data_IF_164920975665
#
_entry.id   IF_164920975665
#
_cell.length_a   1.000
_cell.length_b   1.000
_cell.length_c   1.000
_cell.angle_alpha   90.00
_cell.angle_beta   90.00
_cell.angle_gamma   90.00
#
_symmetry.space_group_name_H-M   'P 1'
#
loop_
_entity.id
_entity.type
_entity.pdbx_description
1 polymer ?
#
# COMPACT_ATOMS: atom_id res chain seq x y z
N UNK A 1 4.15 10.44 -28.18
CA UNK A 1 3.63 9.47 -27.42
C UNK A 1 2.50 9.17 -29.02
N UNK A 2 2.82 8.09 -29.37
CA UNK A 2 2.61 7.28 -30.41
C UNK A 2 1.42 6.65 -30.01
N UNK A 3 -0.51 7.43 -30.48
CA UNK A 3 -1.53 6.53 -30.15
C UNK A 3 -1.19 4.79 -30.05
N UNK A 4 -1.82 4.17 -29.30
CA UNK A 4 -1.26 3.09 -29.17
C UNK A 4 -2.78 2.51 -31.01
N UNK A 5 -2.20 2.28 -31.63
CA UNK A 5 -3.16 1.30 -32.76
C UNK A 5 -3.76 0.46 -32.10
N UNK A 6 -5.16 0.78 -31.74
CA UNK A 6 -5.80 -0.81 -31.95
C UNK A 6 -6.28 -1.69 -33.25
N UNK A 7 -5.61 -2.82 -32.97
CA UNK A 7 -6.02 -3.84 -33.64
C UNK A 7 -7.24 -4.47 -34.10
N UNK A 8 -7.39 -4.29 -35.20
CA UNK A 8 -9.05 -4.55 -35.86
C UNK A 8 -9.17 -5.57 -35.74
N UNK A 9 -8.93 -6.53 -34.83
CA UNK A 9 -8.97 -7.96 -34.37
C UNK A 9 -8.80 -8.35 -33.05
N UNK A 10 -8.61 -7.08 -31.96
CA UNK A 10 -8.36 -7.61 -30.39
C UNK A 10 -9.70 -8.63 -29.94
N UNK A 11 -9.82 -8.81 -29.43
CA UNK A 11 -11.30 -10.12 -28.78
C UNK A 11 -11.36 -9.33 -27.38
N UNK A 12 -10.23 -8.28 -26.90
CA UNK A 12 -10.12 -8.07 -25.56
C UNK A 12 -11.36 -6.49 -25.82
N UNK A 13 -11.94 -6.01 -24.60
CA UNK A 13 -12.89 -4.88 -24.38
C UNK A 13 -11.75 -3.42 -24.48
N UNK A 14 -11.91 -2.73 -25.24
CA UNK A 14 -11.43 -1.50 -25.90
C UNK A 14 -10.68 -1.22 -24.20
N UNK A 15 -11.33 -0.91 -22.91
CA UNK A 15 -10.70 -0.51 -22.04
C UNK A 15 -9.29 -1.74 -21.78
N UNK A 16 -9.46 -2.47 -21.81
CA UNK A 16 -8.27 -3.91 -21.28
C UNK A 16 -7.10 -3.29 -22.17
N UNK A 17 -7.64 -3.19 -23.99
CA UNK A 17 -6.64 -2.95 -24.90
C UNK A 17 -5.30 -1.49 -24.70
N UNK A 18 -6.09 -0.88 -23.81
CA UNK A 18 -5.69 0.40 -23.15
C UNK A 18 -4.63 0.59 -22.18
N UNK A 19 -4.80 -0.46 -20.96
CA UNK A 19 -4.60 -0.70 -20.12
C UNK A 19 -2.76 -1.55 -19.96
N UNK A 20 -2.10 -0.80 -19.27
CA UNK A 20 -0.32 -1.14 -19.19
C UNK A 20 -0.55 -1.97 -18.19
N UNK A 21 -1.15 -2.27 -17.63
CA UNK A 21 -1.49 -3.67 -16.07
C UNK A 21 -0.48 -3.41 -15.56
N UNK A 22 -0.53 -3.17 -13.98
CA UNK A 22 0.22 -3.15 -12.93
C UNK A 22 1.95 -4.32 -12.81
N UNK A 23 2.54 -3.31 -12.88
CA UNK A 23 4.45 -4.20 -12.74
C UNK A 23 3.93 -4.31 -11.92
N UNK A 24 4.68 -5.85 -11.13
CA UNK A 24 5.05 -6.17 -10.07
C UNK A 24 6.46 -5.78 -9.79
N UNK A 25 7.35 -5.35 -8.33
CA UNK A 25 8.69 -5.24 -8.21
C UNK A 25 9.38 -6.41 -8.83
N UNK A 26 10.33 -6.69 -8.75
CA UNK A 26 11.35 -7.75 -9.61
C UNK A 26 11.70 -9.09 -8.13
N UNK A 27 11.50 -10.02 -8.34
CA UNK A 27 11.68 -10.68 -7.81
C UNK A 27 12.64 -12.05 -7.70
N UNK A 28 13.94 -11.68 -7.38
CA UNK A 28 15.02 -12.54 -7.86
C UNK A 28 14.65 -13.69 -7.23
N UNK A 29 15.27 -14.83 -7.82
CA UNK A 29 15.02 -16.14 -7.59
C UNK A 29 16.54 -16.63 -7.25
N UNK A 30 17.74 -15.96 -7.45
CA UNK A 30 18.69 -16.53 -7.17
C UNK A 30 19.30 -16.02 -5.97
N UNK A 31 20.35 -17.01 -5.11
CA UNK A 31 20.56 -16.40 -3.28
C UNK A 31 21.54 -14.87 -3.41
N UNK A 32 21.78 -14.81 -2.17
CA UNK A 32 22.35 -13.79 -1.96
C UNK A 32 22.32 -12.46 -2.37
N UNK A 33 20.97 -12.25 -2.52
CA UNK A 33 20.45 -10.73 -2.77
C UNK A 33 20.02 -9.97 -1.32
N UNK A 34 20.16 -9.25 -1.25
CA UNK A 34 19.68 -7.99 -0.11
C UNK A 34 18.52 -7.21 -0.97
N UNK A 35 17.04 -7.78 -0.64
CA UNK A 35 15.48 -7.83 -1.19
C UNK A 35 15.03 -6.81 0.01
N UNK A 36 15.31 -5.04 -0.61
CA UNK A 36 14.23 -4.05 0.27
C UNK A 36 13.67 -3.40 -1.09
N UNK A 37 13.12 -3.94 -1.76
CA UNK A 37 11.98 -3.65 -3.17
C UNK A 37 10.94 -3.52 -2.71
N UNK A 38 10.06 -4.33 -2.11
CA UNK A 38 8.75 -4.96 -2.34
C UNK A 38 8.05 -4.53 -0.64
N UNK A 39 8.63 -3.66 0.30
CA UNK A 39 8.42 -3.50 1.49
C UNK A 39 7.49 -4.90 2.43
N UNK A 40 8.30 -5.81 1.80
CA UNK A 40 8.07 -7.19 3.03
C UNK A 40 8.44 -6.88 4.32
N UNK A 41 8.63 -7.54 4.96
CA UNK A 41 8.42 -8.39 6.73
C UNK A 41 9.88 -8.65 6.64
N UNK A 42 11.06 -8.17 6.96
CA UNK A 42 12.32 -9.31 7.36
C UNK A 42 12.49 -10.33 8.11
N UNK A 43 11.43 -10.50 9.10
CA UNK A 43 11.39 -11.24 10.60
C UNK A 43 10.37 -12.06 9.67
N UNK A 44 10.36 -13.12 10.50
CA UNK A 44 9.79 -14.28 9.82
C UNK A 44 7.79 -14.25 10.17
N UNK A 45 7.10 -15.00 10.64
CA UNK A 45 5.26 -14.49 10.95
C UNK A 45 5.92 -15.68 12.13
N UNK A 46 4.78 -15.65 12.88
CA UNK A 46 4.49 -16.23 14.50
C UNK A 46 5.09 -17.58 14.21
N UNK A 47 5.68 -18.62 14.87
CA UNK A 47 5.87 -19.83 15.18
C UNK A 47 4.41 -20.09 15.20
N UNK A 48 3.31 -19.82 16.04
CA UNK A 48 1.92 -20.75 15.56
C UNK A 48 1.67 -20.53 14.04
N UNK A 49 1.75 -19.46 13.68
CA UNK A 49 1.06 -19.26 12.67
C UNK A 49 1.51 -20.94 11.41
N UNK A 50 2.93 -21.05 11.64
CA UNK A 50 3.23 -22.65 11.09
C UNK A 50 2.56 -23.50 11.49
N UNK A 51 2.49 -23.61 12.62
CA UNK A 51 1.66 -24.76 13.13
C UNK A 51 0.43 -24.89 12.56
N UNK A 52 -0.25 -23.95 12.97
CA UNK A 52 -1.53 -23.74 12.20
C UNK A 52 -1.68 -24.01 10.66
N UNK A 53 -1.32 -23.33 9.81
CA UNK A 53 -1.00 -24.12 7.97
C UNK A 53 -0.37 -25.70 7.97
N UNK A 54 0.30 -26.03 9.02
CA UNK A 54 0.73 -27.24 9.15
C UNK A 54 -0.52 -28.41 9.36
N UNK A 55 -1.16 -28.21 10.48
CA UNK A 55 -2.37 -28.93 11.20
C UNK A 55 -3.44 -28.85 9.86
N UNK A 56 -3.69 -27.65 9.43
CA UNK A 56 -4.76 -27.44 8.08
C UNK A 56 -4.35 -27.88 7.16
N UNK A 57 -2.88 -28.80 6.77
CA UNK A 57 -2.76 -28.94 5.69
C UNK A 57 -3.28 -30.77 5.67
N UNK A 58 -2.82 -30.94 6.98
CA UNK A 58 -3.10 -32.56 7.06
C UNK A 58 -4.58 -32.76 7.08
N UNK A 59 -5.44 -31.79 7.21
CA UNK A 59 -7.13 -31.48 7.52
C UNK A 59 -7.11 -32.16 6.20
N UNK A 60 -8.55 -31.55 6.17
CA UNK A 60 -9.72 -32.00 4.47
C UNK A 60 -9.63 -30.91 3.46
N UNK A 61 -8.59 -31.27 2.74
CA UNK A 61 -8.31 -29.82 1.67
C UNK A 61 -9.06 -30.32 0.76
N UNK A 62 -9.86 -31.44 0.85
CA UNK A 62 -11.29 -31.89 -0.50
C UNK A 62 -12.50 -31.04 -0.21
N UNK A 63 -12.89 -30.13 0.93
CA UNK A 63 -14.13 -30.06 1.83
C UNK A 63 -13.65 -28.41 1.18
N UNK A 64 -14.39 -27.52 0.86
CA UNK A 64 -14.72 -26.33 0.91
C UNK A 64 -14.25 -25.22 2.53
N UNK A 65 -13.81 -24.06 2.11
CA UNK A 65 -13.52 -23.13 3.97
C UNK A 65 -14.89 -22.86 4.19
N UNK A 66 -14.95 -21.96 5.22
CA UNK A 66 -15.79 -21.49 5.74
C UNK A 66 -15.81 -20.05 4.73
N UNK A 67 -16.96 -20.16 4.22
CA UNK A 67 -17.11 -19.41 2.89
C UNK A 67 -17.43 -17.41 4.11
N UNK A 68 -17.57 -17.58 4.58
CA UNK A 68 -17.73 -16.48 5.80
C UNK A 68 -16.14 -16.11 6.61
N UNK A 69 -15.11 -17.19 7.01
CA UNK A 69 -14.24 -17.07 7.91
C UNK A 69 -14.48 -16.55 9.14
N UNK A 70 -15.62 -17.21 9.63
CA UNK A 70 -16.37 -17.05 11.34
C UNK A 70 -15.42 -16.48 12.28
N UNK A 71 -14.34 -17.90 12.08
CA UNK A 71 -13.38 -17.86 13.38
C UNK A 71 -12.52 -16.47 13.52
N UNK A 72 -11.63 -16.18 12.07
CA UNK A 72 -11.20 -15.28 11.99
C UNK A 72 -11.97 -13.40 12.10
N UNK A 73 -13.14 -13.38 11.82
CA UNK A 73 -14.08 -12.17 11.79
C UNK A 73 -14.17 -12.08 13.18
N UNK A 74 -14.41 -13.15 13.55
CA UNK A 74 -14.86 -12.77 15.40
C UNK A 74 -13.58 -12.23 16.12
N UNK A 75 -12.51 -12.68 15.64
CA UNK A 75 -10.84 -12.16 16.13
C UNK A 75 -10.67 -10.58 15.60
N UNK A 76 -10.41 -10.85 14.34
CA UNK A 76 -10.59 -9.29 14.29
C UNK A 76 -11.85 -8.15 14.85
N UNK A 77 -13.01 -8.17 14.44
CA UNK A 77 -13.71 -7.56 15.66
C UNK A 77 -13.62 -7.55 16.68
N UNK A 78 -12.94 -8.10 17.49
CA UNK A 78 -12.84 -7.96 18.97
C UNK A 78 -11.35 -6.94 19.19
N UNK A 79 -10.18 -7.05 18.27
CA UNK A 79 -9.49 -6.51 18.10
C UNK A 79 -9.15 -4.98 17.52
N UNK A 80 -10.91 -4.47 16.92
CA UNK A 80 -11.13 -3.45 16.48
C UNK A 80 -12.24 -2.63 17.18
N UNK A 81 -12.75 -3.29 18.15
CA UNK A 81 -13.45 -3.21 19.41
C UNK A 81 -14.96 -3.30 17.85
N UNK A 82 -15.39 -3.57 17.05
CA UNK A 82 -17.01 -4.23 16.23
C UNK A 82 -17.46 -5.22 16.35
N UNK A 83 -18.49 -5.36 15.78
CA UNK A 83 -19.23 -6.61 15.48
C UNK A 83 -18.45 -6.95 14.33
N UNK A 84 -18.67 -8.84 14.46
CA UNK A 84 -18.25 -9.62 13.13
C UNK A 84 -18.63 -9.10 11.95
N UNK A 85 -20.04 -8.70 11.98
CA UNK A 85 -20.55 -8.27 10.70
C UNK A 85 -20.40 -6.87 10.08
N UNK A 86 -19.14 -6.15 10.70
CA UNK A 86 -17.83 -4.68 10.22
C UNK A 86 -16.57 -5.47 9.54
N UNK A 87 -16.92 -7.11 9.33
CA UNK A 87 -15.37 -7.82 8.96
C UNK A 87 -15.89 -8.57 7.80
N UNK A 88 -14.92 -8.23 6.30
CA UNK A 88 -14.80 -9.05 5.78
C UNK A 88 -13.63 -9.28 4.75
N UNK A 89 -13.03 -10.15 4.73
CA UNK A 89 -11.84 -11.07 4.46
C UNK A 89 -12.15 -10.93 2.98
N UNK A 90 -10.79 -10.76 2.63
CA UNK A 90 -10.26 -11.39 1.10
C UNK A 90 -8.99 -11.78 1.01
N UNK A 91 -8.93 -12.08 -0.32
CA UNK A 91 -7.67 -13.13 -0.66
C UNK A 91 -5.99 -11.97 -0.90
N UNK A 92 -6.03 -11.05 0.07
CA UNK A 92 -5.17 -9.68 0.28
C UNK A 92 -5.90 -8.16 0.25
N UNK A 93 -5.22 -7.11 0.62
CA UNK A 93 -5.93 -6.22 0.50
C UNK A 93 -6.62 -5.38 -1.11
N UNK A 94 -5.19 -6.17 -1.94
CA UNK A 94 -5.96 -6.09 -3.38
C UNK A 94 -7.11 -6.27 -4.05
N UNK A 95 -7.78 -8.05 -3.21
CA UNK A 95 -8.63 -8.66 -3.78
C UNK A 95 -9.91 -7.56 -2.99
N UNK A 96 -9.48 -6.85 -1.97
CA UNK A 96 -10.52 -6.28 -1.46
C UNK A 96 -10.93 -5.07 -1.75
N UNK A 97 -9.46 -4.24 -2.48
CA UNK A 97 -9.83 -2.78 -3.58
C UNK A 97 -10.49 -3.29 -4.60
N UNK A 98 -10.86 -4.15 -5.20
CA UNK A 98 -11.13 -4.92 -6.62
C UNK A 98 -12.47 -4.67 -6.04
N UNK A 99 -12.78 -5.81 -4.93
CA UNK A 99 -14.37 -5.69 -4.59
C UNK A 99 -15.17 -4.53 -4.36
N UNK A 100 -14.42 -3.40 -3.58
CA UNK A 100 -14.91 -2.17 -3.26
C UNK A 100 -15.12 -1.23 -4.63
N UNK A 101 -14.17 -1.35 -5.31
CA UNK A 101 -14.68 -0.87 -7.16
C UNK A 101 -15.24 -1.15 -7.38
N UNK A 102 -15.29 -2.90 -8.10
CA UNK A 102 -16.85 -3.56 -8.35
C UNK A 102 -18.26 -3.14 -7.69
N UNK A 103 -17.95 -2.32 -6.56
CA UNK A 103 -19.52 -2.49 -5.49
C UNK A 103 -19.65 -1.46 -5.55
N UNK A 104 -19.07 -0.20 -5.79
CA UNK A 104 -19.59 1.52 -5.91
C UNK A 104 -18.82 1.94 -7.07
N UNK A 105 -18.54 1.60 -8.08
CA UNK A 105 -17.93 2.08 -9.32
C UNK A 105 -18.53 1.50 -10.53
N UNK A 106 -19.43 2.96 -10.94
CA UNK A 106 -19.81 2.10 -12.46
C UNK A 106 -18.98 2.74 -13.39
N UNK A 107 -19.53 2.52 -14.54
CA UNK A 107 -19.11 3.57 -15.72
C UNK A 107 -19.23 4.68 -16.18
N UNK A 108 -18.11 6.12 -15.62
CA UNK A 108 -18.06 6.95 -16.00
C UNK A 108 -18.04 7.52 -14.43
N UNK A 109 -17.69 6.96 -13.84
CA UNK A 109 -18.06 7.29 -12.14
C UNK A 109 -16.49 7.71 -12.01
N UNK A 110 -16.02 8.98 -11.04
CA UNK A 110 -14.72 9.52 -10.75
C UNK A 110 -14.25 8.79 -9.47
N UNK A 111 -13.40 8.20 -9.73
CA UNK A 111 -11.98 7.14 -8.91
C UNK A 111 -11.40 8.80 -8.19
N UNK A 112 -10.90 8.67 -6.97
CA UNK A 112 -10.04 9.85 -6.66
C UNK A 112 -8.62 9.44 -5.70
N UNK A 113 -7.44 9.33 -5.88
CA UNK A 113 -6.65 9.09 -5.38
C UNK A 113 -5.27 10.40 -5.19
N UNK A 114 -4.37 10.16 -3.83
CA UNK A 114 -2.89 11.18 -4.03
C UNK A 114 -2.33 10.74 -5.13
N UNK A 115 -1.70 11.99 -5.51
CA UNK A 115 -0.44 11.51 -6.23
C UNK A 115 0.76 12.52 -6.20
N UNK A 116 2.22 11.63 -6.03
CA UNK A 116 2.67 10.27 -6.19
C UNK A 116 1.72 9.31 -5.11
N UNK A 117 1.31 7.58 -5.38
CA UNK A 117 0.53 7.08 -4.84
C UNK A 117 1.07 5.65 -5.09
N UNK A 118 -0.04 4.48 -4.40
CA UNK A 118 -0.32 3.47 -5.23
C UNK A 118 -0.66 3.30 -6.72
N UNK A 119 -0.01 2.71 -7.67
CA UNK A 119 -0.59 2.48 -9.29
C UNK A 119 -1.89 2.17 -9.03
N UNK A 120 -1.82 0.63 -8.47
CA UNK A 120 -3.09 0.28 -8.25
C UNK A 120 -4.67 0.69 -8.39
N UNK A 121 -4.83 2.07 -7.43
CA UNK A 121 -5.90 2.45 -7.28
C UNK A 121 -5.88 3.03 -9.48
N UNK A 122 -5.57 3.64 -10.02
CA UNK A 122 -5.84 3.88 -11.63
C UNK A 122 -6.20 3.02 -12.30
N UNK A 123 -5.12 1.92 -12.37
CA UNK A 123 -5.54 0.71 -13.04
C UNK A 123 -7.31 -0.05 -12.51
N UNK A 124 -7.63 -0.28 -11.22
CA UNK A 124 -9.06 -0.77 -10.51
C UNK A 124 -9.97 0.48 -11.45
N UNK A 125 -9.53 1.37 -11.56
CA UNK A 125 -10.66 2.50 -11.91
C UNK A 125 -10.84 2.32 -13.11
N UNK A 126 -9.84 2.65 -13.91
CA UNK A 126 -9.67 2.01 -15.48
C UNK A 126 -10.61 0.28 -15.95
N UNK A 127 -10.22 -0.63 -15.35
CA UNK A 127 -10.64 -1.83 -15.47
C UNK A 127 -12.73 -1.64 -15.36
N UNK A 128 -12.84 -0.85 -14.27
CA UNK A 128 -14.07 -0.77 -13.94
C UNK A 128 -15.03 -0.34 -15.00
N UNK A 129 -14.05 0.79 -15.95
CA UNK A 129 -14.64 1.61 -16.91
C UNK A 129 -14.97 3.14 -16.43
N UNK A 130 -14.65 3.60 -14.96
CA UNK A 130 -14.85 4.78 -14.14
C UNK A 130 -13.71 5.63 -15.02
N UNK A 131 -13.83 6.55 -14.80
CA UNK A 131 -12.48 8.09 -14.56
C UNK A 131 -11.78 8.12 -13.63
N UNK A 132 -10.74 8.49 -13.70
CA UNK A 132 -9.78 8.82 -12.28
C UNK A 132 -9.35 9.69 -12.50
N UNK A 133 -9.23 10.51 -11.27
CA UNK A 133 -8.33 11.97 -11.18
C UNK A 133 -6.85 11.82 -9.84
N UNK A 134 -6.06 12.35 -10.00
CA UNK A 134 -4.88 12.56 -9.45
C UNK A 134 -5.15 13.45 -8.16
N UNK A 135 -5.29 13.39 -7.25
CA UNK A 135 -5.27 14.40 -6.15
C UNK A 135 -3.65 14.87 -5.88
N UNK A 136 -3.65 16.04 -6.11
CA UNK A 136 -2.10 16.39 -6.18
C UNK A 136 -2.15 17.05 -4.75
N UNK A 137 -0.57 16.41 -4.31
CA UNK A 137 -0.12 16.62 -3.22
C UNK A 137 1.30 17.88 -3.49
N UNK A 138 1.30 18.97 -2.18
CA UNK A 138 2.27 19.74 -2.08
C UNK A 138 3.75 18.92 -2.13
N UNK A 139 4.70 19.85 -1.89
CA UNK A 139 6.06 19.38 -2.01
C UNK A 139 6.24 18.67 -0.39
N UNK A 140 5.89 18.75 0.43
CA UNK A 140 6.06 18.36 1.89
C UNK A 140 5.00 16.99 1.83
N UNK A 141 4.07 16.51 0.84
CA UNK A 141 3.76 15.59 0.78
C UNK A 141 2.08 16.16 1.52
N UNK A 142 1.78 17.23 1.71
CA UNK A 142 0.96 17.51 2.72
C UNK A 142 -0.53 17.60 1.07
N UNK A 143 -1.43 17.88 1.70
CA UNK A 143 -2.97 17.98 0.62
C UNK A 143 -3.12 19.67 -0.22
N UNK A 144 -3.45 20.01 -1.20
CA UNK A 144 -3.64 20.78 -1.82
C UNK A 144 -5.08 20.90 -1.94
N UNK A 145 -5.39 21.62 -0.51
CA UNK A 145 -6.40 21.80 -0.40
C UNK A 145 -7.39 22.38 -1.47
N UNK A 146 -6.82 23.65 -2.22
CA UNK A 146 -7.48 24.16 -3.27
C UNK A 146 -8.01 23.01 -4.10
N UNK A 147 -6.89 22.13 -4.84
CA UNK A 147 -7.02 21.37 -5.68
C UNK A 147 -7.86 20.26 -5.68
N UNK A 148 -7.60 19.57 -4.26
CA UNK A 148 -8.24 18.07 -3.56
C UNK A 148 -9.92 18.45 -3.38
N UNK A 149 -10.33 19.70 -2.49
CA UNK A 149 -11.90 19.76 -2.09
C UNK A 149 -12.83 19.71 -3.56
N UNK A 150 -12.62 20.56 -4.42
CA UNK A 150 -13.37 20.69 -5.75
C UNK A 150 -13.25 19.13 -6.11
N UNK A 151 -12.63 18.70 -6.24
CA UNK A 151 -12.39 17.12 -7.17
C UNK A 151 -13.16 15.84 -5.90
N UNK A 152 -13.17 16.24 -4.57
CA UNK A 152 -13.89 15.26 -3.34
C UNK A 152 -15.36 15.65 -3.64
N UNK A 153 -15.95 16.74 -3.98
CA UNK A 153 -16.91 16.77 -4.06
C UNK A 153 -17.35 15.78 -4.72
N UNK A 154 -16.83 15.75 -6.44
CA UNK A 154 -17.85 14.99 -6.85
C UNK A 154 -17.05 13.32 -6.97
N UNK A 155 -16.13 13.38 -6.39
CA UNK A 155 -15.63 11.87 -6.09
C UNK A 155 -17.05 11.11 -5.94
N UNK A 156 -16.58 9.67 -6.58
CA UNK A 156 -17.68 8.99 -5.93
C UNK A 156 -17.17 7.58 -5.26
N UNK A 157 -16.16 6.95 -5.65
CA UNK A 157 -14.47 6.48 -4.40
C UNK A 157 -13.46 7.38 -4.53
N UNK A 158 -12.89 7.37 -3.36
CA UNK A 158 -11.57 8.24 -3.02
C UNK A 158 -10.56 7.10 -2.19
N UNK A 159 -9.43 6.73 -2.86
CA UNK A 159 -8.61 5.98 -1.92
C UNK A 159 -7.53 6.66 -1.67
N UNK A 160 -7.48 6.75 -0.21
CA UNK A 160 -6.66 7.15 0.14
C UNK A 160 -5.60 6.12 0.95
N UNK A 161 -4.56 5.65 1.18
CA UNK A 161 -3.41 5.34 1.29
C UNK A 161 -2.97 5.70 2.48
N UNK A 162 -2.77 4.94 3.92
CA UNK A 162 -2.40 6.10 5.27
C UNK A 162 -1.92 4.80 6.40
N UNK A 163 -0.38 5.09 6.13
CA UNK A 163 0.63 5.68 5.20
C UNK A 163 0.86 5.80 3.82
N UNK A 164 0.89 6.30 3.14
CA UNK A 164 1.63 6.78 2.22
C UNK A 164 2.23 6.23 1.44
N UNK A 165 2.33 5.48 -0.09
CA UNK A 165 3.33 4.74 -0.63
C UNK A 165 3.92 5.74 -1.78
N UNK A 166 4.62 6.25 -2.35
CA UNK A 166 5.84 6.10 -2.09
C UNK A 166 6.59 6.87 -0.60
N UNK A 167 5.94 7.98 -0.38
CA UNK A 167 6.33 8.80 0.66
C UNK A 167 6.49 8.30 1.60
N UNK A 168 5.30 7.41 2.89
CA UNK A 168 5.90 6.70 4.15
C UNK A 168 5.23 7.99 5.05
N UNK A 169 4.59 8.73 4.49
CA UNK A 169 4.12 9.74 5.37
C UNK A 169 2.57 9.29 5.58
N UNK A 170 1.88 9.78 7.16
CA UNK A 170 1.09 9.68 7.14
C UNK A 170 0.31 11.30 7.34
N UNK A 171 -0.89 11.51 7.34
CA UNK A 171 -2.20 12.30 7.25
C UNK A 171 -3.04 11.70 8.78
N UNK A 172 -3.08 13.16 9.50
CA UNK A 172 -4.04 13.12 10.60
C UNK A 172 -5.49 12.76 10.46
N UNK A 173 -6.37 12.42 11.30
CA UNK A 173 -8.02 12.07 11.56
C UNK A 173 -8.09 13.25 10.86
N UNK A 174 -7.95 14.44 11.07
CA UNK A 174 -8.65 15.65 10.58
C UNK A 174 -8.94 15.75 9.15
N UNK A 175 -7.36 15.55 8.60
CA UNK A 175 -7.28 16.02 7.08
C UNK A 175 -7.72 15.12 6.48
N UNK A 176 -7.41 13.60 6.76
CA UNK A 176 -8.78 12.30 5.81
C UNK A 176 -9.96 12.05 5.85
N UNK A 177 -10.21 12.90 6.99
CA UNK A 177 -12.07 13.17 6.90
C UNK A 177 -12.73 14.16 6.10
N UNK A 178 -12.03 15.36 6.00
CA UNK A 178 -12.21 16.16 4.38
C UNK A 178 -12.23 15.60 3.14
N UNK A 179 -11.61 14.38 2.91
CA UNK A 179 -11.81 13.54 2.14
C UNK A 179 -12.86 12.71 1.67
N UNK A 180 -13.47 12.59 2.45
CA UNK A 180 -14.97 11.79 2.48
C UNK A 180 -15.71 12.33 1.28
N UNK A 181 -16.06 11.54 0.32
CA UNK A 181 -16.83 12.48 -0.51
C UNK A 181 -18.53 12.60 -0.07
N UNK A 182 -18.96 13.53 -0.38
CA UNK A 182 -20.15 13.84 -0.14
C UNK A 182 -21.92 12.83 -0.44
N UNK A 183 -21.11 12.02 -1.31
CA UNK A 183 -21.98 11.30 -2.08
C UNK A 183 -21.82 9.64 -2.81
N UNK A 184 -20.05 10.00 -1.97
CA UNK A 184 -18.91 8.72 -2.25
C UNK A 184 -18.78 7.73 -0.81
N UNK A 185 -17.96 7.06 -1.19
CA UNK A 185 -17.15 6.21 -0.20
C UNK A 185 -15.62 6.67 -0.01
N UNK A 186 -14.90 6.54 1.31
CA UNK A 186 -13.54 7.10 1.29
C UNK A 186 -13.30 5.74 1.51
N UNK A 187 -12.05 5.05 1.09
CA UNK A 187 -11.21 3.98 1.36
C UNK A 187 -9.77 3.99 2.33
N UNK A 188 -9.76 3.72 3.46
CA UNK A 188 -8.31 4.00 3.83
C UNK A 188 -7.93 2.86 3.82
N UNK A 189 -6.94 3.07 3.24
CA UNK A 189 -5.71 1.94 2.56
C UNK A 189 -4.91 2.28 3.85
N UNK A 190 -5.16 1.09 4.63
CA UNK A 190 -4.20 0.77 6.18
C UNK A 190 -2.71 -0.38 5.58
N UNK A 191 -2.56 -0.20 4.42
CA UNK A 191 -1.26 -1.92 4.53
C UNK A 191 -0.14 -1.21 5.77
N UNK A 192 0.29 -0.08 5.72
CA UNK A 192 1.02 0.36 6.62
C UNK A 192 0.53 0.27 7.68
N UNK A 193 -0.27 0.68 8.15
CA UNK A 193 -1.01 1.12 9.25
C UNK A 193 -0.51 1.02 10.51
N UNK A 194 -0.39 -0.09 10.91
CA UNK A 194 0.71 -1.31 11.87
C UNK A 194 2.12 -0.29 12.23
N UNK A 195 2.40 0.27 11.42
CA UNK A 195 3.75 1.18 11.63
C UNK A 195 4.11 2.13 12.27
N UNK A 196 2.74 2.71 11.78
CA UNK A 196 2.82 3.85 12.16
C UNK A 196 2.36 4.47 13.51
N UNK A 197 2.46 5.67 14.52
CA UNK A 197 2.71 5.88 15.87
C UNK A 197 1.27 6.02 16.35
N UNK A 198 -0.06 6.22 15.20
CA UNK A 198 -1.43 5.86 15.61
C UNK A 198 -1.81 5.23 14.50
N UNK A 199 -2.21 3.78 15.02
CA UNK A 199 -2.27 2.58 13.41
C UNK A 199 -4.18 2.46 13.12
N UNK A 200 -4.44 3.13 13.87
CA UNK A 200 -5.73 2.75 13.79
C UNK A 200 -6.73 4.42 13.58
N UNK A 201 -7.70 3.76 12.77
CA UNK A 201 -8.66 4.88 12.34
C UNK A 201 -10.05 4.23 11.97
N UNK A 202 -10.46 2.97 12.85
CA UNK A 202 -11.69 2.49 13.07
C UNK A 202 -12.78 3.76 13.77
N UNK A 203 -12.39 4.66 14.53
CA UNK A 203 -13.38 5.66 14.69
C UNK A 203 -13.55 6.76 13.44
N UNK A 204 -13.22 6.43 12.64
CA UNK A 204 -13.35 7.52 11.05
C UNK A 204 -14.79 6.54 10.70
N UNK A 205 -15.14 5.20 10.75
CA UNK A 205 -16.09 4.60 10.01
C UNK A 205 -17.10 4.42 11.23
N UNK A 206 -16.80 4.97 12.22
CA UNK A 206 -18.06 4.97 13.56
C UNK A 206 -18.35 6.68 13.41
N UNK A 207 -18.24 7.36 13.21
CA UNK A 207 -18.75 8.69 13.16
C UNK A 207 -20.18 8.89 13.12
N UNK A 208 -21.20 9.49 14.42
CA UNK A 208 -22.35 9.33 14.29
C UNK A 208 -23.23 10.14 12.90
N UNK A 209 -22.64 11.15 12.56
CA UNK A 209 -22.93 12.21 11.61
C UNK A 209 -23.20 11.12 10.32
N UNK A 210 -23.43 10.09 9.92
CA UNK A 210 -23.75 9.16 8.64
C UNK A 210 -22.25 9.54 7.88
N UNK A 211 -21.17 10.04 7.89
CA UNK A 211 -19.83 10.11 7.34
C UNK A 211 -19.11 8.72 7.45
N UNK A 212 -19.18 8.52 8.90
CA UNK A 212 -18.22 6.86 9.29
C UNK A 212 -19.05 6.20 7.87
N UNK A 213 -20.43 5.68 7.54
CA UNK A 213 -20.74 5.03 6.58
C UNK A 213 -20.34 4.65 6.04
N UNK A 214 -19.48 5.85 5.30
CA UNK A 214 -18.69 6.12 3.68
C UNK A 214 -17.85 5.49 3.83
N UNK A 215 -16.83 5.13 5.23
CA UNK A 215 -15.55 5.01 5.36
C UNK A 215 -15.20 3.35 5.30
N UNK A 216 -14.27 2.96 4.57
CA UNK A 216 -14.25 1.64 4.45
C UNK A 216 -12.34 1.20 4.94
N UNK A 217 -11.63 0.91 5.47
CA UNK A 217 -10.84 0.58 5.76
C UNK A 217 -9.89 -0.71 5.56
N UNK A 218 -9.11 -0.93 5.06
CA UNK A 218 -8.38 -1.77 4.17
C UNK A 218 -7.18 -2.26 4.97
N UNK A 219 -7.37 -3.35 4.90
CA UNK A 219 -5.95 -4.12 6.27
C UNK A 219 -5.59 -5.36 5.39
N UNK A 220 -4.00 -5.15 5.35
CA UNK A 220 -3.31 -6.63 4.83
C UNK A 220 -2.24 -7.49 5.96
N UNK A 221 -2.49 -8.73 5.40
CA UNK A 221 -1.19 -9.86 6.43
C UNK A 221 0.23 -9.39 6.10
N UNK A 222 0.18 -8.74 4.78
CA UNK A 222 1.61 -9.26 3.75
C UNK A 222 2.38 -8.48 4.53
N UNK A 223 2.18 -7.35 5.39
CA UNK A 223 3.46 -6.64 6.08
C UNK A 223 3.81 -6.43 7.70
N UNK A 224 3.03 -6.20 8.49
CA UNK A 224 3.45 -6.39 9.84
C UNK A 224 3.06 -7.74 10.39
N UNK A 225 2.23 -8.45 9.71
CA UNK A 225 2.10 -10.00 10.10
C UNK A 225 2.99 -10.93 9.60
N UNK A 226 3.94 -10.47 8.39
CA UNK A 226 4.94 -11.17 7.36
C UNK A 226 4.51 -12.24 6.91
N UNK A 227 3.31 -12.24 6.16
CA UNK A 227 2.37 -13.20 5.31
C UNK A 227 2.02 -12.92 4.09
N UNK A 228 3.00 -12.20 2.98
CA UNK A 228 3.03 -11.69 2.08
C UNK A 228 2.40 -12.86 0.92
N UNK A 229 3.47 -13.71 1.19
CA UNK A 229 3.05 -15.10 0.28
C UNK A 229 1.77 -16.00 0.50
N UNK A 230 0.84 -15.65 1.86
CA UNK A 230 -0.15 -16.08 1.84
C UNK A 230 -1.80 -15.43 1.54
N UNK A 231 -1.23 -14.13 0.99
CA UNK A 231 -1.98 -13.31 0.06
C UNK A 231 -3.38 -13.57 1.40
N UNK A 232 -3.60 -13.08 2.38
CA UNK A 232 -4.61 -12.22 2.80
C UNK A 232 -4.90 -10.95 3.35
N UNK A 233 -6.07 -10.20 3.73
CA UNK A 233 -6.02 -9.16 3.89
C UNK A 233 -7.76 -8.94 4.32
N UNK A 234 -8.20 -7.69 4.97
CA UNK A 234 -9.45 -7.84 5.27
C UNK A 234 -10.14 -6.34 5.10
N UNK A 235 -10.91 -5.96 5.14
CA UNK A 235 -11.73 -4.63 5.15
C UNK A 235 -12.88 -4.71 6.81
N UNK A 236 -12.82 -3.51 6.88
CA UNK A 236 -13.52 -2.91 8.48
C UNK A 236 -14.44 -1.98 7.52
N UNK A 237 -15.68 -1.87 8.14
CA UNK A 237 -17.15 -1.02 7.08
C UNK A 237 -18.38 -1.35 7.78
N UNK A 238 -19.27 -0.12 7.54
CA UNK A 238 -20.59 -0.35 8.43
C UNK A 238 -21.12 -1.43 7.74
N UNK A 239 -21.86 -2.29 8.59
CA UNK A 239 -22.39 -3.52 7.91
C UNK A 239 -23.13 -3.81 6.73
N UNK A 240 -23.96 -2.51 6.59
CA UNK A 240 -24.29 -2.49 4.77
C UNK A 240 -23.79 -1.97 3.75
N UNK A 241 -22.65 -1.86 3.60
CA UNK A 241 -21.45 -1.77 3.30
C UNK A 241 -20.96 -3.47 3.00
N UNK A 242 -20.22 -4.16 4.13
CA UNK A 242 -20.16 -5.36 4.30
C UNK A 242 -21.47 -6.20 3.37
N UNK A 243 -22.87 -6.23 3.90
CA UNK A 243 -23.52 -6.77 3.16
C UNK A 243 -23.99 -6.68 1.23
N UNK A 244 -23.43 -5.56 0.60
CA UNK A 244 -23.20 -5.17 -0.61
C UNK A 244 -21.96 -5.42 -0.78
N UNK A 245 -20.76 -5.81 -0.25
CA UNK A 245 -19.18 -6.06 -0.97
C UNK A 245 -19.65 -7.90 -0.73
N UNK A 246 -20.34 -8.66 0.55
CA UNK A 246 -20.54 -10.13 0.31
C UNK A 246 -21.36 -10.87 -1.47
N UNK A 247 -22.30 -9.65 -2.01
CA UNK A 247 -22.52 -10.02 -2.94
C UNK A 247 -21.83 -10.30 -4.43
N UNK A 248 -20.75 -9.33 -4.25
CA UNK A 248 -19.60 -9.49 -5.59
C UNK A 248 -18.49 -9.81 -5.29
N UNK A 249 -18.48 -10.44 -3.63
CA UNK A 249 -17.23 -11.62 -3.73
C UNK A 249 -17.39 -12.49 -4.31
N UNK A 250 -16.37 -13.73 -4.48
CA UNK A 250 -16.47 -15.37 -4.49
C UNK A 250 -16.72 -16.13 -3.12
N UNK A 251 -17.64 -16.99 -3.74
CA UNK A 251 -18.47 -18.00 -2.78
C UNK A 251 -17.13 -18.22 -1.40
N UNK A 252 -16.17 -18.60 -1.94
CA UNK A 252 -15.22 -18.95 -1.56
C UNK A 252 -13.76 -18.93 -1.40
N UNK A 253 -13.49 -17.25 -1.84
CA UNK A 253 -12.74 -16.51 -2.05
C UNK A 253 -11.21 -16.70 -1.12
N UNK A 254 -11.52 -17.02 -0.10
CA UNK A 254 -10.08 -17.24 1.21
C UNK A 254 -9.97 -19.12 1.48
N UNK A 255 -8.87 -19.56 0.51
CA UNK A 255 -8.65 -20.79 1.04
C UNK A 255 -8.23 -21.12 2.29
N UNK A 256 -8.44 -22.75 2.57
CA UNK A 256 -8.52 -23.00 3.80
C UNK A 256 -6.79 -22.87 4.67
N UNK A 257 -5.74 -23.05 3.99
CA UNK A 257 -4.65 -22.72 4.67
C UNK A 257 -4.63 -21.26 4.94
N UNK A 258 -4.72 -19.99 3.86
CA UNK A 258 -4.64 -18.85 4.53
C UNK A 258 -5.61 -18.07 5.74
N UNK A 259 -6.72 -19.02 5.80
CA UNK A 259 -7.90 -18.80 6.58
C UNK A 259 -7.14 -19.36 8.09
N UNK A 260 -6.78 -20.20 8.45
CA UNK A 260 -5.35 -20.92 9.40
C UNK A 260 -4.26 -20.23 9.72
N UNK A 261 -3.54 -19.78 8.92
CA UNK A 261 -2.46 -18.79 9.05
C UNK A 261 -2.99 -17.27 9.32
N UNK A 262 -4.32 -17.01 9.29
CA UNK A 262 -5.03 -15.24 9.32
C UNK A 262 -5.33 -15.95 11.01
N UNK A 263 -5.93 -16.52 11.15
CA UNK A 263 -6.44 -16.86 12.34
C UNK A 263 -5.55 -16.77 13.38
N UNK A 264 -4.76 -17.79 13.00
CA UNK A 264 -3.17 -17.69 14.19
C UNK A 264 -1.95 -16.67 14.31
N UNK A 265 -2.01 -15.73 13.05
CA UNK A 265 -1.27 -14.43 13.02
C UNK A 265 -2.32 -13.39 13.96
N UNK A 266 -3.50 -13.28 13.71
CA UNK A 266 -4.12 -12.33 14.40
C UNK A 266 -4.30 -12.11 16.22
N UNK A 267 -4.44 -14.25 16.22
CA UNK A 267 -4.56 -14.57 17.74
C UNK A 267 -3.18 -13.77 18.27
N UNK A 268 -1.83 -13.68 17.75
CA UNK A 268 -0.77 -13.52 18.26
C UNK A 268 -0.30 -12.03 18.14
N UNK A 269 -0.87 -11.15 18.79
CA UNK A 269 -0.48 -9.42 18.70
C UNK A 269 0.86 -9.25 19.46
N UNK A 270 1.18 -10.07 20.06
CA UNK A 270 2.33 -9.68 20.39
C UNK A 270 3.81 -10.15 19.77
N UNK A 271 3.72 -10.90 19.29
CA UNK A 271 4.37 -11.37 18.31
C UNK A 271 4.58 -10.17 16.91
N UNK A 272 3.54 -9.83 16.37
CA UNK A 272 3.56 -9.07 15.54
C UNK A 272 3.91 -7.62 15.55
N UNK A 273 4.03 -6.97 16.71
CA UNK A 273 4.27 -5.60 17.81
C UNK A 273 5.80 -6.08 18.11
N UNK A 274 6.40 -7.17 18.61
CA UNK A 274 7.35 -6.62 18.35
C UNK A 274 8.44 -6.80 17.17
N UNK A 275 8.42 -7.42 16.30
CA UNK A 275 8.30 -7.27 14.89
C UNK A 275 8.03 -5.87 14.33
N UNK A 276 6.81 -4.84 14.86
CA UNK A 276 7.14 -3.73 13.90
C UNK A 276 7.82 -2.93 15.20
N UNK A 277 8.23 -3.00 15.99
CA UNK A 277 9.19 -2.08 17.24
C UNK A 277 10.15 -2.31 16.54
N UNK A 278 11.30 -3.77 16.39
CA UNK A 278 12.38 -3.57 15.82
C UNK A 278 12.27 -2.69 14.01
N UNK A 279 11.15 -2.87 13.48
CA UNK A 279 11.40 -2.11 12.09
C UNK A 279 11.36 -0.95 12.04
N UNK A 280 10.40 -0.25 13.13
CA UNK A 280 10.64 0.91 13.61
C UNK A 280 11.51 1.37 13.85
N UNK A 281 12.40 0.48 15.21
CA UNK A 281 13.66 1.42 15.29
C UNK A 281 14.91 0.89 14.15
N UNK A 282 14.94 0.13 13.21
CA UNK A 282 15.68 -0.09 12.66
C UNK A 282 15.30 0.98 11.34
N UNK A 283 14.00 1.44 11.39
CA UNK A 283 13.74 2.51 9.88
C UNK A 283 14.42 4.36 10.59
N UNK A 284 14.19 4.14 11.67
CA UNK A 284 15.34 5.30 12.34
C UNK A 284 16.75 5.79 12.47
N UNK A 285 16.79 4.24 12.43
CA UNK A 285 18.35 4.23 12.10
C UNK A 285 18.93 4.39 10.46
N UNK A 286 18.05 3.63 10.31
CA UNK A 286 18.20 4.08 8.53
C UNK A 286 17.82 5.42 7.98
N UNK A 287 16.92 5.86 8.33
CA UNK A 287 16.49 7.52 8.05
C UNK A 287 18.17 8.28 8.71
N UNK A 288 18.36 8.62 9.63
CA UNK A 288 19.14 9.27 10.09
C UNK A 288 20.72 8.75 9.45
N UNK A 289 21.09 7.85 8.54
CA UNK A 289 22.36 7.31 8.31
C UNK A 289 22.13 7.69 6.86
N UNK A 290 20.60 7.99 6.02
CA UNK A 290 20.47 8.51 5.13
C UNK A 290 20.61 9.92 4.67
N UNK A 291 20.31 10.95 5.98
CA UNK A 291 20.30 12.21 5.49
C UNK A 291 22.14 12.37 6.18
N UNK A 292 23.14 11.29 6.85
CA UNK A 292 24.78 11.74 6.49
C UNK A 292 25.03 11.62 5.60
N UNK A 293 24.43 10.86 4.51
CA UNK A 293 25.21 10.77 3.31
C UNK A 293 24.59 11.71 2.03
N UNK A 294 23.61 12.71 2.62
CA UNK A 294 23.11 14.15 1.95
C UNK A 294 21.79 13.73 1.16
N UNK A 295 21.40 12.61 1.57
CA UNK A 295 20.08 12.43 1.09
C UNK A 295 18.33 13.18 2.39
N UNK A 296 17.60 13.28 1.24
CA UNK A 296 16.16 14.19 1.84
C UNK A 296 15.44 13.06 2.05
N UNK A 297 15.21 12.65 3.63
CA UNK A 297 14.31 11.27 3.48
C UNK A 297 13.14 12.15 3.70
N UNK A 298 11.81 11.52 3.70
CA UNK A 298 10.31 11.95 4.52
C UNK A 298 10.36 11.28 6.00
N UNK A 299 9.76 12.16 6.61
CA UNK A 299 9.25 10.77 7.80
C UNK A 299 8.28 10.28 7.66
N UNK A 300 8.98 8.75 8.09
CA UNK A 300 7.98 7.55 7.09
C UNK A 300 7.33 7.33 8.55
N UNK A 301 6.37 6.54 8.46
CA UNK A 301 5.16 5.93 9.55
C UNK A 301 5.12 4.21 8.41
N UNK A 302 5.80 4.21 7.79
CA UNK A 302 5.51 2.33 7.20
C UNK A 302 6.88 1.83 7.15
N UNK A 303 6.78 0.81 6.97
CA UNK A 303 8.17 -0.49 7.02
C UNK A 303 8.46 0.09 5.93
N UNK A 304 8.78 1.31 5.12
CA UNK A 304 10.10 1.58 4.45
C UNK A 304 10.25 3.20 4.19
N UNK A 305 11.15 3.81 3.78
CA UNK A 305 11.71 4.97 4.11
C UNK A 305 11.83 5.63 2.27
N UNK A 306 11.15 6.85 1.97
CA UNK A 306 11.22 7.78 0.60
C UNK A 306 12.76 8.50 0.37
N UNK A 307 13.92 8.53 0.02
CA UNK A 307 14.75 9.13 -0.27
C UNK A 307 15.52 9.79 -1.68
N UNK A 308 15.64 11.11 -1.68
CA UNK A 308 15.97 11.90 -2.73
C UNK A 308 17.13 12.62 -2.15
N UNK A 309 17.38 12.94 -3.93
CA UNK A 309 19.07 13.85 -3.28
C UNK A 309 19.07 15.35 -4.44
N UNK A 310 19.60 16.13 -4.28
CA UNK A 310 19.35 17.03 -5.32
C UNK A 310 20.31 16.54 -6.67
N UNK A 311 19.69 16.73 -7.93
CA UNK A 311 20.20 16.31 -8.97
C UNK A 311 20.80 17.24 -9.63
N UNK A 312 20.87 19.17 -9.42
CA UNK A 312 21.00 19.95 -9.64
C UNK A 312 22.59 20.08 -8.96
N UNK A 313 23.32 20.76 -10.10
CA UNK A 313 24.52 21.64 -9.90
C UNK A 313 25.86 20.63 -10.60
N UNK A 314 27.15 21.60 -11.08
CA UNK A 314 28.58 21.13 -11.02
C UNK A 314 28.72 20.43 -9.76
N UNK A 315 29.69 19.29 -10.32
CA UNK A 315 29.95 18.18 -9.29
C UNK A 315 29.14 17.53 -8.68
N UNK A 316 28.30 16.72 -9.19
CA UNK A 316 26.67 15.99 -9.36
C UNK A 316 27.46 14.52 -8.95
N UNK A 317 26.89 14.13 -7.80
CA UNK A 317 26.91 12.68 -7.56
C UNK A 317 25.83 11.96 -8.59
N UNK A 318 26.02 10.35 -8.36
CA UNK A 318 25.49 9.78 -9.33
C UNK A 318 23.40 10.21 -8.98
N UNK A 319 23.01 9.98 -10.23
CA UNK A 319 21.24 10.07 -10.30
C UNK A 319 20.67 9.19 -9.12
N UNK A 320 19.64 9.04 -9.29
CA UNK A 320 18.84 8.14 -8.19
C UNK A 320 18.97 6.62 -8.98
N UNK A 321 18.77 6.90 -10.06
CA UNK A 321 18.84 5.70 -11.17
C UNK A 321 19.95 4.75 -10.94
N UNK A 322 21.18 5.54 -11.19
CA UNK A 322 22.19 5.19 -11.27
C UNK A 322 22.75 4.56 -9.85
N UNK A 323 22.18 5.39 -8.48
CA UNK A 323 22.40 4.44 -7.09
C UNK A 323 21.73 2.96 -7.41
N UNK A 324 20.50 3.13 -7.86
CA UNK A 324 19.90 2.12 -8.08
C UNK A 324 20.62 0.77 -8.61
N UNK A 325 20.59 1.25 -10.13
CA UNK A 325 21.48 0.11 -10.79
C UNK A 325 23.22 -0.14 -9.84
N UNK A 326 23.78 0.73 -9.91
CA UNK A 326 25.25 0.28 -8.99
C UNK A 326 25.15 -0.43 -7.69
N UNK A 327 23.77 -0.41 -6.62
CA UNK A 327 23.72 -1.15 -5.37
C UNK A 327 23.07 -2.55 -5.95
N UNK A 328 21.80 -2.65 -7.94
CA UNK A 328 21.89 -3.95 -8.10
C UNK A 328 22.48 -4.47 -8.40
N UNK A 329 23.97 -3.89 -8.85
CA UNK A 329 24.82 -5.21 -9.71
C UNK A 329 25.40 -5.49 -8.59
N UNK A 330 25.62 -5.07 -7.13
CA UNK A 330 25.86 -5.79 -5.95
C UNK A 330 25.38 -6.13 -5.05
N UNK A 331 23.76 -6.76 -5.37
CA UNK A 331 23.18 -7.76 -4.80
C UNK A 331 22.03 -7.25 -4.15
N UNK A 332 22.21 -5.90 -4.04
CA UNK A 332 21.60 -4.46 -3.26
C UNK A 332 20.43 -4.19 -3.63
N UNK A 333 18.99 -5.17 -4.00
CA UNK A 333 17.49 -4.64 -4.61
C UNK A 333 16.46 -3.92 -3.96
N UNK A 334 17.12 -1.80 -4.46
CA UNK A 334 16.10 -1.10 -3.91
C UNK A 334 14.59 -0.98 -4.84
N UNK A 335 13.70 0.02 -4.73
CA UNK A 335 12.77 0.19 -5.66
C UNK A 335 13.05 2.21 -5.90
N UNK A 336 13.37 1.85 -7.24
CA UNK A 336 13.77 3.26 -7.72
C UNK A 336 12.16 3.68 -8.24
N UNK A 337 11.63 4.12 -8.12
CA UNK A 337 10.47 5.22 -8.67
C UNK A 337 10.30 6.43 -9.64
N UNK A 338 9.79 6.84 -10.44
CA UNK A 338 9.38 8.05 -10.97
C UNK A 338 8.00 7.90 -11.41
N UNK A 339 8.15 9.62 -11.15
CA UNK A 339 6.12 9.24 -11.17
C UNK A 339 6.43 10.64 -12.07
N UNK A 340 6.16 10.63 -13.16
CA UNK A 340 5.72 11.48 -14.23
C UNK A 340 4.25 12.20 -14.00
N UNK A 341 4.30 13.90 -14.31
CA UNK A 341 3.33 14.52 -14.02
C UNK A 341 3.22 15.07 -12.75
N UNK A 342 3.90 14.46 -11.58
CA UNK A 342 3.82 15.09 -10.42
C UNK A 342 4.05 16.46 -10.21
N UNK A 343 3.18 17.49 -10.10
CA UNK A 343 3.72 18.80 -9.85
C UNK A 343 4.82 18.71 -8.77
N UNK A 344 5.74 20.05 -9.51
CA UNK A 344 6.73 19.84 -8.87
C UNK A 344 6.77 19.63 -7.14
N UNK A 345 7.18 18.89 -6.71
CA UNK A 345 6.87 18.48 -5.32
C UNK A 345 8.29 19.41 -4.60
N UNK A 346 8.97 19.63 -5.32
CA UNK A 346 10.21 20.34 -5.51
C UNK A 346 10.01 21.92 -5.29
N UNK A 347 9.21 22.87 -4.59
CA UNK A 347 9.33 24.24 -4.10
C UNK A 347 10.70 24.62 -3.60
N UNK A 348 11.56 24.65 -4.64
CA UNK A 348 13.25 25.44 -4.24
C UNK A 348 13.79 25.59 -4.94
N UNK A 349 13.31 25.03 -6.13
CA UNK A 349 14.31 25.46 -7.69
C UNK A 349 13.48 25.80 -8.75
N UNK A 350 13.91 27.23 -9.08
CA UNK A 350 13.48 28.02 -10.13
C UNK A 350 12.66 27.11 -11.34
N UNK A 351 11.89 27.40 -11.65
CA UNK A 351 11.11 26.58 -12.44
C UNK A 351 11.90 26.59 -13.59
N UNK A 352 12.04 25.15 -13.78
CA UNK A 352 12.69 24.19 -14.93
C UNK A 352 12.33 23.18 -14.82
N UNK A 353 10.83 23.24 -15.80
CA UNK A 353 10.29 22.17 -17.08
C UNK A 353 10.39 20.86 -16.50
N UNK A 354 10.64 20.27 -15.39
CA UNK A 354 10.41 19.13 -14.96
C UNK A 354 9.17 18.40 -13.99
N UNK A 355 8.30 18.03 -14.77
CA UNK A 355 6.77 17.83 -13.64
C UNK A 355 6.99 16.42 -13.09
N UNK A 356 8.76 15.84 -13.18
CA UNK A 356 8.41 14.51 -12.51
C UNK A 356 9.13 14.68 -11.30
N UNK A 357 8.70 13.52 -10.49
CA UNK A 357 9.28 13.34 -8.89
C UNK A 357 9.91 11.49 -8.97
N UNK A 358 11.02 11.75 -9.05
CA UNK A 358 11.48 10.31 -8.89
C UNK A 358 12.05 10.24 -7.36
N UNK A 359 13.12 9.74 -7.07
CA UNK A 359 13.59 9.05 -5.87
C UNK A 359 13.94 7.25 -5.58
N UNK A 360 14.49 6.78 -4.42
CA UNK A 360 14.52 5.78 -4.21
C UNK A 360 13.67 5.44 -2.47
N UNK A 361 12.51 4.41 -3.30
CA UNK A 361 11.98 3.31 -1.53
C UNK A 361 12.73 2.40 -1.31
N UNK A 362 13.00 2.36 -0.02
CA UNK A 362 13.97 1.50 0.30
C UNK A 362 13.44 0.80 1.51
N UNK A 363 13.30 -0.66 1.33
CA UNK A 363 11.89 -1.69 2.60
C UNK A 363 13.35 -1.44 3.67
N UNK A 364 12.37 -1.43 5.17
CA UNK A 364 13.13 -1.94 6.51
C UNK A 364 13.69 -3.37 6.40
N UNK A 365 14.51 -3.50 6.17
CA UNK A 365 15.39 -4.93 6.46
C UNK A 365 15.66 -5.09 8.05
N UNK A 366 16.23 -6.07 7.89
CA UNK A 366 17.12 -6.24 9.31
C UNK A 366 18.48 -5.61 9.57
N UNK A 367 18.65 -5.59 10.64
CA UNK A 367 20.33 -4.78 10.99
C UNK A 367 20.98 -4.65 10.11
N UNK A 368 21.27 -6.20 9.98
CA UNK A 368 22.73 -6.92 9.42
C UNK A 368 22.49 -6.14 7.71
N UNK A 369 21.58 -6.63 7.02
CA UNK A 369 20.89 -6.00 5.75
C UNK A 369 21.28 -4.54 5.44
N UNK A 370 20.43 -3.80 6.36
CA UNK A 370 20.92 -2.26 6.49
C UNK A 370 22.13 -1.99 6.90
N UNK A 371 23.10 -2.47 7.40
CA UNK A 371 24.44 -2.31 7.55
C UNK A 371 25.03 -1.92 5.95
N UNK A 372 25.03 -3.66 5.40
CA UNK A 372 25.07 -4.05 4.50
C UNK A 372 25.31 -3.19 3.47
N UNK A 373 23.66 -2.80 3.05
CA UNK A 373 22.95 -1.31 2.40
C UNK A 373 23.91 -0.20 2.61
N UNK A 374 24.33 0.19 3.73
CA UNK A 374 24.38 1.59 3.85
C UNK A 374 26.28 1.62 3.92
N UNK A 375 26.71 0.47 3.92
CA UNK A 375 28.48 0.20 3.96
C UNK A 375 28.87 0.20 2.18
N UNK A 376 27.55 -0.31 1.56
CA UNK A 376 27.69 -0.65 -0.35
C UNK A 376 27.55 1.15 -0.54
N UNK A 377 26.64 1.80 -0.08
CA UNK A 377 25.74 3.04 -0.17
C UNK A 377 26.71 4.26 -0.42
N UNK A 378 27.84 3.72 0.56
CA UNK A 378 29.11 5.37 0.83
C UNK A 378 30.25 4.77 -0.09
N UNK A 379 30.26 3.75 -0.66
CA UNK A 379 31.32 3.38 -2.12
C UNK A 379 30.61 3.83 -3.40
N UNK A 380 28.97 4.09 -3.21
CA UNK A 380 28.63 3.39 -4.63
C UNK A 380 28.01 5.50 -4.81
N UNK A 381 27.92 6.34 -3.79
CA UNK A 381 28.23 7.72 -3.81
C UNK A 381 29.50 8.36 -3.77
N UNK A 382 30.78 7.68 -3.32
CA UNK A 382 32.57 8.29 -3.62
C UNK A 382 32.47 8.16 -5.09
#
# INVERSE_FOLDING_TARGET
>A
MSEPTHSEHSLFRPDIDRIEGYTPGEQPQESGWIKLNTNENPYPPSPAVRAAVLAAAEGRLNIYPDPLATAFRKKAAALFGVDPEWILPGNGSDECLTLITRAFVDSGDLVTFPYPSYILYETLADLQGGQHERLRLNADWSWNDDHTRPVIERSKLTFVPNPNSPSGNAWTRGEIRKLIPPRGVLVLDGAYADFADEPDRVDLSMEPDGAGERVILSRTFSKSYSLAGVRFGFVVAHPDVIRGLRKVKDSYNCDTLSLAAALAAIEDQAWMQANVERIRATRGRLTSALRVCGFHVVESQANFVWATRPQTGQGRGPTHREIYQRLKDRKILLRYMCFPDAVALNAGSNAGTSSEVDGLRITVGTDEEINSLLSTLKDVLA
#
